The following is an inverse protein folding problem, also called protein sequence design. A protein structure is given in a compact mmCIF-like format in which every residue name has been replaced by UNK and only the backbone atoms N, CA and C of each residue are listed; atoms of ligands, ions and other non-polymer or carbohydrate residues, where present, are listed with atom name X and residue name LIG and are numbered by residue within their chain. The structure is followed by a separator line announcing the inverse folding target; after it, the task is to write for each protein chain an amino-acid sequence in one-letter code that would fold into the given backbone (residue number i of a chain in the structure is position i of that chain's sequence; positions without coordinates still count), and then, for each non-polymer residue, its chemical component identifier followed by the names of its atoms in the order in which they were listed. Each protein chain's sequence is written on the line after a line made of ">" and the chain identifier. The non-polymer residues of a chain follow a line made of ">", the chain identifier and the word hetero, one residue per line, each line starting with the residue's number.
data_IF_251602300607
#
_entry.id   IF_251602300607
#
_cell.length_a   1.000
_cell.length_b   1.000
_cell.length_c   1.000
_cell.angle_alpha   90.00
_cell.angle_beta   90.00
_cell.angle_gamma   90.00
#
_symmetry.space_group_name_H-M   'P 1'
#
loop_
_entity.id
_entity.type
_entity.pdbx_description
1 polymer ?
#
# COMPACT_ATOMS: atom_id res chain seq x y z
N UNK A 1 -19.54 -3.04 -16.78
CA UNK A 1 -20.85 -2.76 -15.69
C UNK A 1 -20.68 -3.87 -14.73
N UNK A 2 -20.50 -3.75 -13.67
CA UNK A 2 -20.03 -4.37 -13.10
C UNK A 2 -21.30 -5.11 -12.59
N UNK A 3 -21.67 -6.65 -12.42
CA UNK A 3 -22.73 -7.33 -11.72
C UNK A 3 -22.60 -6.58 -10.08
N UNK A 4 -23.72 -6.27 -9.67
CA UNK A 4 -24.22 -5.65 -8.31
C UNK A 4 -24.70 -7.08 -7.21
N UNK A 5 -23.57 -7.52 -6.91
CA UNK A 5 -23.81 -8.43 -6.02
C UNK A 5 -23.91 -8.35 -4.50
N UNK A 6 -24.33 -8.99 -3.37
CA UNK A 6 -24.66 -8.44 -2.35
C UNK A 6 -23.13 -8.41 -1.50
N UNK A 7 -21.99 -8.61 -2.17
CA UNK A 7 -20.46 -8.80 -1.57
C UNK A 7 -19.88 -7.59 -2.66
N UNK A 8 -20.57 -7.21 -3.18
CA UNK A 8 -19.86 -5.51 -3.82
C UNK A 8 -20.70 -4.53 -3.78
N UNK A 9 -22.06 -4.15 -3.19
CA UNK A 9 -22.71 -3.34 -3.21
C UNK A 9 -21.83 -2.26 -2.03
N UNK A 10 -22.27 -1.06 -2.63
CA UNK A 10 -21.09 -0.01 -1.95
C UNK A 10 -19.83 -0.10 -2.08
N UNK A 11 -19.00 -0.64 -2.61
CA UNK A 11 -17.58 -1.03 -2.89
C UNK A 11 -17.30 -0.12 -3.92
N UNK A 12 -16.16 0.93 -4.13
CA UNK A 12 -15.66 1.49 -5.02
C UNK A 12 -15.61 0.76 -6.22
N UNK A 13 -15.59 0.76 -7.56
CA UNK A 13 -14.97 0.16 -8.63
C UNK A 13 -13.69 -0.26 -8.42
N UNK A 14 -12.63 0.23 -8.47
CA UNK A 14 -11.51 0.30 -8.14
C UNK A 14 -10.96 -1.08 -7.49
N UNK A 15 -12.08 -0.91 -6.13
CA UNK A 15 -11.67 -1.98 -5.13
C UNK A 15 -12.36 -3.59 -5.45
N UNK A 16 -13.15 -3.44 -6.32
CA UNK A 16 -14.16 -4.47 -6.85
C UNK A 16 -12.99 -5.98 -7.21
N UNK A 17 -12.04 -5.14 -7.90
CA UNK A 17 -11.06 -6.36 -9.08
C UNK A 17 -10.14 -5.83 -8.16
N UNK A 18 -9.76 -5.81 -7.01
CA UNK A 18 -8.54 -5.52 -6.10
C UNK A 18 -8.35 -7.27 -5.40
N UNK A 19 -7.35 -7.60 -5.86
CA UNK A 19 -6.88 -8.96 -4.98
C UNK A 19 -6.51 -8.80 -3.34
N UNK A 20 -5.75 -7.63 -3.49
CA UNK A 20 -5.04 -6.94 -2.18
C UNK A 20 -5.30 -6.60 -1.27
N UNK A 21 -7.16 -5.96 -1.55
CA UNK A 21 -8.01 -5.65 -0.85
C UNK A 21 -8.51 -6.20 0.20
N UNK A 22 -8.78 -7.96 0.11
CA UNK A 22 -9.56 -8.10 1.25
C UNK A 22 -8.05 -8.87 2.64
N UNK A 23 -6.78 -9.56 2.29
CA UNK A 23 -6.21 -9.05 3.43
C UNK A 23 -5.27 -8.31 3.70
N UNK A 24 -4.98 -7.25 3.55
CA UNK A 24 -4.37 -5.17 3.78
C UNK A 24 -5.47 -4.62 4.53
N UNK A 25 -5.03 -3.74 4.93
CA UNK A 25 -5.72 -2.78 5.41
C UNK A 25 -7.19 -2.68 5.20
N UNK A 26 -7.75 -2.66 3.75
CA UNK A 26 -8.41 -2.70 2.97
C UNK A 26 -9.13 -3.18 3.40
N UNK A 27 -8.99 -4.73 3.90
CA UNK A 27 -10.27 -5.34 4.02
C UNK A 27 -10.89 -5.09 5.71
N UNK A 28 -10.02 -4.02 6.40
CA UNK A 28 -10.56 -4.28 7.37
C UNK A 28 -11.68 -2.83 7.75
N UNK A 29 -11.99 -2.46 6.61
CA UNK A 29 -12.97 -1.51 6.38
C UNK A 29 -14.24 -1.73 5.57
N UNK A 30 -15.53 -0.86 5.81
CA UNK A 30 -16.30 -0.98 5.48
C UNK A 30 -16.69 -0.16 4.01
N UNK A 31 -17.73 -0.26 3.47
CA UNK A 31 -17.77 -0.07 2.16
C UNK A 31 -17.97 1.39 1.85
N UNK A 32 -18.87 2.22 2.82
CA UNK A 32 -18.54 3.52 3.18
C UNK A 32 -16.79 4.28 3.15
N UNK A 33 -16.09 3.62 4.25
CA UNK A 33 -14.73 3.94 4.42
C UNK A 33 -13.80 3.57 3.44
N UNK A 34 -14.08 2.70 2.59
CA UNK A 34 -13.47 2.23 1.56
C UNK A 34 -13.72 3.36 0.13
N UNK A 35 -14.73 4.03 0.20
CA UNK A 35 -15.49 5.41 -0.67
C UNK A 35 -14.51 6.21 -0.44
N UNK A 36 -14.34 6.28 1.16
CA UNK A 36 -13.44 7.73 1.45
C UNK A 36 -12.31 7.37 1.50
N UNK A 37 -11.78 6.02 1.37
CA UNK A 37 -10.16 5.96 1.46
C UNK A 37 -9.86 6.42 -0.08
N UNK A 38 -10.73 5.41 -0.61
CA UNK A 38 -10.15 5.58 -2.83
C UNK A 38 -10.66 7.27 -2.88
N UNK A 39 -11.03 8.33 -2.10
CA UNK A 39 -11.03 9.62 -2.54
C UNK A 39 -9.74 9.80 -1.89
N UNK A 40 -9.08 9.82 -1.08
CA UNK A 40 -8.16 9.85 -0.04
C UNK A 40 -6.73 9.80 -1.17
N UNK A 41 -6.74 8.22 -1.82
CA UNK A 41 -5.72 7.69 -2.39
C UNK A 41 -5.29 8.08 -3.76
N UNK A 42 -4.08 8.19 -4.17
CA UNK A 42 -3.55 7.99 -5.49
C UNK A 42 -3.10 6.68 -5.45
N UNK A 43 -3.48 6.18 -7.00
CA UNK A 43 -2.28 5.15 -7.17
C UNK A 43 -1.24 5.33 -8.14
N UNK A 44 0.16 4.77 -7.74
CA UNK A 44 1.09 5.26 -8.39
C UNK A 44 2.03 3.71 -8.57
N UNK A 45 2.67 4.16 -9.64
CA UNK A 45 3.30 2.53 -10.33
C UNK A 45 4.82 3.30 -10.15
N UNK A 46 5.71 2.46 -9.56
CA UNK A 46 7.19 2.70 -9.42
C UNK A 46 7.70 1.35 -10.61
N UNK A 47 8.67 2.06 -11.11
CA UNK A 47 9.55 1.03 -12.03
C UNK A 47 10.62 0.37 -11.09
N UNK A 48 11.02 -0.98 -11.45
CA UNK A 48 11.88 -1.97 -10.76
C UNK A 48 13.04 -0.89 -10.65
N UNK A 49 13.70 -0.99 -9.31
CA UNK A 49 14.73 -0.23 -9.10
C UNK A 49 14.24 1.13 -8.35
N UNK A 50 13.70 1.47 -8.47
CA UNK A 50 13.00 3.06 -8.26
C UNK A 50 13.05 3.35 -6.48
N UNK A 51 13.67 4.11 -5.82
CA UNK A 51 13.90 4.51 -4.44
C UNK A 51 12.29 4.89 -4.46
N UNK A 52 11.18 4.39 -3.33
CA UNK A 52 10.15 5.08 -2.82
C UNK A 52 10.37 6.00 -1.82
N UNK A 53 11.00 5.62 -0.80
CA UNK A 53 11.14 6.64 0.21
C UNK A 53 12.28 6.25 1.15
N UNK A 54 13.33 7.41 0.99
CA UNK A 54 14.53 7.34 1.83
C UNK A 54 15.09 7.54 3.22
N UNK A 55 16.14 7.23 3.90
CA UNK A 55 16.37 7.20 4.97
C UNK A 55 15.75 8.51 5.94
N UNK A 56 16.35 9.36 5.74
CA UNK A 56 16.31 10.88 5.59
C UNK A 56 15.40 11.96 5.96
N UNK A 57 14.03 11.65 4.82
CA UNK A 57 12.87 12.27 4.69
C UNK A 57 11.73 12.17 5.79
N UNK A 58 11.22 13.11 5.99
CA UNK A 58 9.65 12.99 6.38
C UNK A 58 8.75 12.33 5.85
N UNK A 59 7.68 11.07 6.49
CA UNK A 59 6.98 10.11 5.97
C UNK A 59 6.17 11.26 5.46
N UNK A 60 5.92 11.30 4.16
CA UNK A 60 4.77 12.45 3.56
C UNK A 60 3.96 11.50 3.21
N UNK A 61 3.75 9.91 2.79
CA UNK A 61 3.13 9.45 2.47
C UNK A 61 3.12 7.96 3.05
N UNK A 62 1.89 6.98 2.79
CA UNK A 62 2.00 5.74 3.24
C UNK A 62 1.59 5.06 2.39
N UNK A 63 1.56 3.68 2.11
CA UNK A 63 1.30 2.66 0.53
C UNK A 63 0.64 1.52 1.10
N UNK A 64 -0.62 1.07 0.50
CA UNK A 64 -0.89 -0.48 0.52
C UNK A 64 0.11 -0.79 -0.94
N UNK A 65 0.70 -2.13 -0.71
CA UNK A 65 0.77 -3.05 -1.70
C UNK A 65 0.34 -3.37 -2.30
N UNK A 66 0.13 -3.17 -3.64
CA UNK A 66 -1.28 -3.68 -4.98
C UNK A 66 -0.84 -4.79 -5.53
N UNK A 67 0.50 -4.58 -5.89
CA UNK A 67 1.10 -5.84 -6.71
C UNK A 67 2.88 -5.96 -6.52
N UNK A 68 3.57 -6.71 -6.55
CA UNK A 68 5.10 -6.71 -6.84
C UNK A 68 5.68 -6.42 -5.52
N UNK A 69 7.13 -6.21 -5.07
CA UNK A 69 7.77 -6.88 -4.03
C UNK A 69 8.76 -5.56 -3.97
N UNK A 70 8.25 -5.03 -2.62
CA UNK A 70 9.52 -3.62 -1.90
C UNK A 70 10.70 -3.76 -0.80
N UNK A 71 11.94 -3.65 -1.57
CA UNK A 71 12.66 -4.31 -0.67
C UNK A 71 12.88 -3.24 0.40
N UNK A 72 12.87 -3.59 1.87
CA UNK A 72 13.70 -2.59 2.76
C UNK A 72 14.79 -2.55 2.37
N UNK A 73 15.32 -1.39 2.74
CA UNK A 73 17.25 -1.44 2.99
C UNK A 73 17.47 -0.50 4.32
N UNK A 74 18.42 -0.43 4.90
CA UNK A 74 19.27 0.37 5.85
C UNK A 74 20.49 0.57 5.47
N UNK A 75 20.51 1.67 5.37
CA UNK A 75 22.60 2.45 5.26
C UNK A 75 22.76 1.90 6.76
N UNK A 76 23.96 1.26 7.09
CA UNK A 76 24.80 0.53 7.57
C UNK A 76 25.90 2.36 8.00
N UNK A 77 26.69 2.46 9.00
CA UNK A 77 27.42 3.32 9.46
C UNK A 77 28.90 3.02 8.68
N UNK A 78 29.04 1.97 7.71
CA UNK A 78 30.43 1.76 6.70
C UNK A 78 29.85 2.55 5.34
N UNK A 79 28.18 2.49 5.11
CA UNK A 79 27.81 3.05 3.90
C UNK A 79 27.54 2.07 3.72
N UNK A 80 27.44 0.84 3.60
CA UNK A 80 26.92 -0.23 2.90
C UNK A 80 25.13 -0.34 2.91
N UNK A 81 24.42 -0.99 1.87
CA UNK A 81 23.09 -0.99 2.11
C UNK A 81 22.88 -2.78 2.35
N UNK A 82 22.45 -2.63 3.89
CA UNK A 82 21.10 -4.10 4.16
C UNK A 82 19.94 -4.56 3.48
N UNK A 83 19.71 -5.59 3.46
CA UNK A 83 18.22 -5.95 3.23
C UNK A 83 17.63 -6.13 4.79
N UNK A 84 16.69 -4.97 4.86
CA UNK A 84 16.00 -5.75 6.14
C UNK A 84 14.84 -6.11 5.86
N UNK A 85 13.95 -6.27 5.23
CA UNK A 85 12.72 -6.62 4.65
C UNK A 85 12.72 -6.83 3.73
N UNK A 86 11.61 -7.63 3.30
CA UNK A 86 10.65 -7.56 1.71
C UNK A 86 8.91 -7.19 2.01
N UNK A 87 8.36 -6.32 1.22
CA UNK A 87 6.73 -6.19 1.59
C UNK A 87 6.45 -6.59 0.24
N UNK A 88 5.18 -7.41 0.10
CA UNK A 88 4.79 -7.79 -0.86
C UNK A 88 3.35 -7.36 -0.82
N UNK A 89 2.15 -7.71 -1.41
CA UNK A 89 1.04 -7.41 -2.05
C UNK A 89 0.42 -8.24 -0.64
N UNK A 90 -0.62 -7.67 0.78
CA UNK A 90 -1.15 -6.65 0.38
C UNK A 90 -0.79 -5.71 1.94
N UNK A 91 0.76 -5.65 1.78
CA UNK A 91 1.50 -5.74 2.90
C UNK A 91 1.28 -3.86 2.91
N UNK A 92 1.12 -3.40 3.80
CA UNK A 92 1.38 -1.49 4.22
C UNK A 92 2.92 -1.19 4.46
N UNK A 93 3.54 -0.89 3.48
CA UNK A 93 4.40 0.58 3.73
C UNK A 93 4.47 1.56 4.51
N UNK A 94 4.83 1.52 5.41
CA UNK A 94 5.44 2.73 6.85
C UNK A 94 4.45 2.31 7.93
N UNK A 95 4.89 3.09 8.77
CA UNK A 95 4.15 3.01 10.66
C UNK A 95 4.02 4.40 10.90
N UNK A 96 2.03 4.25 10.43
CA UNK A 96 1.59 6.10 11.14
C UNK A 96 1.73 5.90 12.39
N UNK A 97 1.75 7.09 12.92
CA UNK A 97 1.66 7.04 13.84
C UNK A 97 2.91 7.09 15.06
N UNK A 98 3.84 6.10 14.95
CA UNK A 98 5.49 6.03 15.29
C UNK A 98 6.00 7.25 15.71
N UNK A 99 6.18 7.47 16.73
CA UNK A 99 6.72 8.56 16.82
C UNK A 99 8.68 8.33 17.76
#
# INVERSE_FOLDING_TARGET
>A
MVREDIHTAGVPVLCVSCEARHRGICGALNAGQLVDLAKSTKRHKAEAGKELVGDSRSVERFSNVLSGVVKLTKTLSDGRQQIVGLQFAPDFLGRPFQS
#
